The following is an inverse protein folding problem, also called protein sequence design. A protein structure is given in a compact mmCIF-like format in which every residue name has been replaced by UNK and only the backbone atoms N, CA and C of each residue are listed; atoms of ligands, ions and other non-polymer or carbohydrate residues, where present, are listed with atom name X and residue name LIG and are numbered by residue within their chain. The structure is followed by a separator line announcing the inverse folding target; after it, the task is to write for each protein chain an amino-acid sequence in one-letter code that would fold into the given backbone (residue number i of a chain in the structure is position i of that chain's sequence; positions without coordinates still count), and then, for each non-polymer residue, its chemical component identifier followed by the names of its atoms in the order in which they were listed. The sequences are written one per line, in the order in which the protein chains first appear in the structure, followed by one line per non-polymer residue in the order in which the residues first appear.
data_IF_983964321834
#
_entry.id   IF_983964321834
#
_cell.length_a   1.000
_cell.length_b   1.000
_cell.length_c   1.000
_cell.angle_alpha   90.00
_cell.angle_beta   90.00
_cell.angle_gamma   90.00
#
_symmetry.space_group_name_H-M   'P 1'
#
loop_
_entity.id
_entity.type
_entity.pdbx_description
1 polymer ?
#
# COMPACT_ATOMS: atom_id res chain seq x y z
N UNK A 1 6.79 -16.64 2.69
CA UNK A 1 6.59 -17.48 1.36
C UNK A 1 5.83 -18.14 0.98
N UNK A 2 5.25 -19.45 1.94
CA UNK A 2 4.45 -20.00 2.05
C UNK A 2 3.00 -19.90 1.83
N UNK A 3 2.78 -18.91 2.15
CA UNK A 3 1.09 -18.24 2.11
C UNK A 3 1.30 -17.92 0.72
N UNK A 4 2.04 -17.57 0.04
CA UNK A 4 1.88 -17.17 -1.62
C UNK A 4 1.50 -18.63 -2.19
N UNK A 5 1.77 -19.73 -1.84
CA UNK A 5 1.50 -20.90 -2.69
C UNK A 5 -0.27 -21.19 -1.73
N UNK A 6 -0.73 -20.82 -0.83
CA UNK A 6 -2.06 -21.22 -0.57
C UNK A 6 -2.89 -20.15 -1.20
N UNK A 7 -2.56 -19.58 -1.80
CA UNK A 7 -3.69 -18.24 -3.10
C UNK A 7 -3.82 -19.14 -4.12
N UNK A 8 -3.24 -20.46 -4.31
CA UNK A 8 -4.12 -21.00 -5.28
C UNK A 8 -5.29 -21.61 -5.30
N UNK A 9 -5.45 -21.81 -3.65
CA UNK A 9 -6.77 -22.23 -3.46
C UNK A 9 -8.03 -21.11 -3.54
N UNK A 10 -7.73 -19.96 -3.75
CA UNK A 10 -8.67 -19.13 -3.61
C UNK A 10 -8.56 -18.21 -5.13
N UNK A 11 -7.25 -18.15 -5.99
CA UNK A 11 -7.48 -17.68 -7.31
C UNK A 11 -6.22 -18.38 -8.26
N UNK A 12 -6.92 -17.71 -9.20
CA UNK A 12 -6.46 -18.66 -10.47
C UNK A 12 -4.60 -19.10 -10.45
N UNK A 13 -4.32 -20.13 -11.08
CA UNK A 13 -2.71 -20.76 -10.59
C UNK A 13 -2.20 -19.98 -11.53
N UNK A 14 -2.39 -19.20 -12.73
CA UNK A 14 -1.80 -18.61 -13.42
C UNK A 14 -1.80 -17.05 -13.11
N UNK A 15 -3.21 -16.30 -12.51
CA UNK A 15 -3.03 -15.20 -12.30
C UNK A 15 -1.87 -15.03 -10.96
N UNK A 16 -2.21 -16.15 -9.80
CA UNK A 16 -1.02 -16.18 -8.83
C UNK A 16 0.57 -16.15 -9.49
N UNK A 17 0.88 -17.27 -10.79
CA UNK A 17 2.47 -16.92 -10.93
C UNK A 17 2.76 -15.63 -11.48
N UNK A 18 1.44 -15.20 -12.69
CA UNK A 18 2.40 -13.93 -13.46
C UNK A 18 2.52 -12.62 -11.79
N UNK A 19 1.90 -12.88 -11.00
CA UNK A 19 1.72 -11.72 -9.82
C UNK A 19 3.07 -12.08 -9.23
N UNK A 20 3.53 -13.14 -8.96
CA UNK A 20 4.82 -13.85 -7.94
C UNK A 20 6.16 -13.05 -9.48
N UNK A 21 5.90 -13.12 -10.68
CA UNK A 21 6.81 -12.96 -11.78
C UNK A 21 7.25 -11.48 -12.00
N UNK A 22 6.18 -10.82 -12.03
CA UNK A 22 6.28 -9.25 -12.03
C UNK A 22 6.90 -8.76 -10.69
N UNK A 23 6.48 -9.20 -9.68
CA UNK A 23 7.10 -9.20 -7.92
C UNK A 23 8.36 -9.49 -8.25
N UNK A 24 8.87 -10.32 -9.09
CA UNK A 24 10.32 -10.70 -9.16
C UNK A 24 11.33 -9.66 -10.12
N UNK A 25 10.61 -9.51 -11.03
CA UNK A 25 10.94 -8.24 -12.40
C UNK A 25 11.30 -7.21 -11.33
N UNK A 26 10.35 -6.81 -11.04
CA UNK A 26 10.28 -5.42 -10.45
C UNK A 26 11.58 -5.40 -8.99
N UNK A 27 12.00 -6.42 -9.20
CA UNK A 27 13.51 -6.57 -7.91
C UNK A 27 12.51 -5.99 -6.32
N UNK A 28 11.19 -6.32 -6.22
CA UNK A 28 10.43 -6.42 -4.53
C UNK A 28 9.72 -7.57 -4.47
N UNK A 29 10.22 -8.77 -4.35
CA UNK A 29 9.08 -9.89 -4.35
C UNK A 29 9.02 -10.06 -2.71
N UNK A 30 8.30 -8.66 -2.03
CA UNK A 30 7.69 -9.14 -0.91
C UNK A 30 6.40 -9.97 -0.92
N UNK A 31 5.74 -10.76 -0.11
CA UNK A 31 4.49 -10.65 0.09
C UNK A 31 3.13 -10.26 -0.38
N UNK A 32 3.21 -8.69 0.29
CA UNK A 32 2.14 -7.72 0.02
C UNK A 32 2.45 -7.35 -1.27
N UNK A 33 3.82 -7.43 -2.07
CA UNK A 33 3.92 -6.78 -3.60
C UNK A 33 3.22 -7.55 -4.19
N UNK A 34 3.19 -9.05 -4.49
CA UNK A 34 2.49 -9.83 -5.13
C UNK A 34 1.21 -10.29 -4.51
N UNK A 35 0.57 -9.67 -3.35
CA UNK A 35 -1.06 -9.51 -3.18
C UNK A 35 -1.84 -8.43 -3.90
N UNK A 36 -1.39 -7.12 -3.66
CA UNK A 36 -1.46 -6.02 -4.88
C UNK A 36 -1.43 -6.08 -5.86
N UNK A 37 0.14 -7.25 -6.94
CA UNK A 37 -0.17 -7.25 -8.04
C UNK A 37 -1.24 -8.22 -7.98
N UNK A 38 -1.42 -9.30 -8.07
CA UNK A 38 -2.62 -10.18 -8.15
C UNK A 38 -4.18 -9.87 -7.86
N UNK A 39 -4.12 -8.88 -6.94
CA UNK A 39 -5.25 -7.83 -6.35
C UNK A 39 -5.48 -6.81 -8.19
N UNK A 40 -4.51 -6.68 -8.41
CA UNK A 40 -4.79 -5.69 -9.91
C UNK A 40 -5.35 -6.29 -11.00
N UNK A 41 -4.57 -7.51 -10.84
CA UNK A 41 -4.83 -8.59 -12.36
C UNK A 41 -6.11 -8.81 -12.04
N UNK A 42 -6.93 -9.33 -11.10
CA UNK A 42 -8.15 -10.02 -10.76
C UNK A 42 -8.90 -8.94 -10.79
N UNK A 43 -8.96 -7.62 -10.50
CA UNK A 43 -10.20 -6.45 -10.44
C UNK A 43 -9.71 -5.70 -12.16
N UNK A 44 -8.76 -6.55 -12.93
CA UNK A 44 -8.33 -5.68 -14.35
C UNK A 44 -7.94 -4.03 -14.54
N UNK A 45 -7.32 -4.02 -12.87
CA UNK A 45 -6.83 -2.63 -12.88
C UNK A 45 -5.43 -2.70 -13.58
N UNK A 46 -5.56 -1.68 -14.42
CA UNK A 46 -3.76 -2.19 -14.86
C UNK A 46 -2.79 -1.83 -13.92
N UNK A 47 -2.22 -2.92 -14.23
CA UNK A 47 -0.60 -3.34 -12.94
C UNK A 47 0.81 -2.27 -13.47
N UNK A 48 0.87 -1.73 -14.73
CA UNK A 48 1.15 -0.70 -14.85
C UNK A 48 0.88 0.73 -14.67
N UNK A 49 0.77 1.66 -13.63
CA UNK A 49 -0.02 2.64 -13.59
C UNK A 49 0.96 4.09 -14.46
N UNK A 50 0.37 4.83 -15.07
CA UNK A 50 1.22 5.92 -16.16
C UNK A 50 2.25 6.37 -14.88
N UNK A 51 3.75 7.11 -15.09
CA UNK A 51 3.89 8.12 -14.13
C UNK A 51 3.19 9.21 -13.88
N UNK A 52 2.62 9.55 -12.74
CA UNK A 52 1.72 10.89 -11.91
C UNK A 52 2.63 12.18 -12.54
N UNK A 53 3.14 12.61 -13.54
CA UNK A 53 3.30 14.10 -13.52
C UNK A 53 2.88 14.79 -12.60
N UNK A 54 2.97 15.47 -11.38
CA UNK A 54 2.84 16.56 -10.96
C UNK A 54 2.46 17.84 -11.32
N UNK A 55 0.95 17.83 -11.33
CA UNK A 55 1.10 19.90 -11.18
C UNK A 55 2.32 20.74 -11.26
N UNK A 56 2.61 21.56 -11.74
CA UNK A 56 3.28 22.59 -11.11
C UNK A 56 2.84 23.67 -9.64
N UNK A 57 1.62 23.43 -9.72
CA UNK A 57 1.06 23.49 -8.05
C UNK A 57 1.47 22.66 -7.16
N UNK A 58 2.03 21.66 -7.19
CA UNK A 58 2.96 20.94 -6.04
C UNK A 58 4.02 21.05 -6.31
N UNK A 59 4.72 21.44 -7.10
CA UNK A 59 6.50 21.72 -7.05
C UNK A 59 6.88 22.14 -5.45
N UNK A 60 7.41 21.53 -5.10
CA UNK A 60 8.18 21.49 -3.56
C UNK A 60 9.01 22.71 -3.61
N UNK A 61 8.61 23.73 -3.14
CA UNK A 61 9.67 24.82 -2.77
C UNK A 61 10.38 24.77 -1.79
N UNK A 62 10.23 23.65 -0.93
CA UNK A 62 10.66 23.33 0.34
C UNK A 62 10.59 21.78 0.60
N UNK A 63 12.21 21.41 0.94
CA UNK A 63 12.12 19.73 0.90
C UNK A 63 11.52 19.35 2.36
N UNK A 64 10.71 18.41 1.76
CA UNK A 64 9.61 17.55 2.78
C UNK A 64 10.64 17.09 4.01
N UNK A 65 10.42 17.62 5.60
CA UNK A 65 10.87 16.58 6.47
C UNK A 65 10.17 15.99 6.67
N UNK A 66 11.12 14.39 6.75
CA UNK A 66 10.94 13.03 7.89
C UNK A 66 10.05 13.22 8.63
N UNK A 67 9.34 14.28 8.99
CA UNK A 67 8.61 14.37 10.64
C UNK A 67 7.53 13.51 10.88
N UNK A 68 8.09 12.06 11.97
CA UNK A 68 7.12 11.41 12.22
C UNK A 68 6.25 11.48 13.14
N UNK A 69 7.12 12.65 14.24
CA UNK A 69 6.32 13.03 15.90
C UNK A 69 5.43 14.24 15.51
N UNK A 70 4.94 14.64 14.10
CA UNK A 70 3.71 15.25 13.59
C UNK A 70 2.84 14.06 13.64
N UNK A 71 2.83 12.93 13.23
CA UNK A 71 1.73 11.21 13.50
C UNK A 71 1.84 11.09 14.59
N UNK A 72 3.11 10.72 15.67
CA UNK A 72 2.30 10.48 17.11
C UNK A 72 1.77 11.21 17.81
N UNK A 73 1.88 12.33 17.49
CA UNK A 73 1.47 13.49 18.20
C UNK A 73 -0.39 12.99 17.94
N UNK A 74 -0.71 12.65 16.41
CA UNK A 74 -1.99 12.84 16.08
C UNK A 74 -2.62 11.26 16.69
N UNK A 75 -1.78 10.27 16.67
CA UNK A 75 -2.24 8.87 17.23
C UNK A 75 -2.05 9.03 18.93
N UNK A 76 -2.11 9.94 19.55
CA UNK A 76 -2.10 9.93 20.79
C UNK A 76 -4.19 10.29 20.88
N UNK A 77 -4.69 9.41 21.89
CA UNK A 77 -6.05 9.83 21.48
C UNK A 77 -6.20 11.23 22.25
N UNK A 78 -7.27 11.43 21.91
CA UNK A 78 -7.48 13.27 22.21
C UNK A 78 -8.53 12.70 23.58
N UNK A 79 -8.42 11.85 24.39
CA UNK A 79 -9.07 11.34 25.70
C UNK A 79 -7.97 11.56 26.64
N UNK A 80 -7.35 12.59 27.04
CA UNK A 80 -6.43 12.70 28.20
C UNK A 80 -7.48 14.53 29.04
N UNK A 81 -8.40 14.45 28.60
CA UNK A 81 -8.84 15.63 28.72
C UNK A 81 -10.50 16.09 28.70
N UNK A 82 -11.28 14.68 28.27
CA UNK A 82 -12.65 14.41 28.30
C UNK A 82 -13.38 14.42 28.97
N UNK A 83 -14.05 15.55 29.58
CA UNK A 83 -14.90 15.48 30.27
C UNK A 83 -16.31 14.26 30.39
N UNK A 84 -16.34 13.34 31.08
CA UNK A 84 -17.52 12.83 31.28
C UNK A 84 -18.68 13.69 31.52
N UNK A 85 -19.27 13.78 30.77
CA UNK A 85 -20.81 14.32 30.58
C UNK A 85 -22.00 13.20 30.13
N UNK A 86 -21.90 12.11 31.54
CA UNK A 86 -23.28 11.38 31.22
C UNK A 86 -24.26 11.96 31.73
N UNK A 87 -25.58 12.47 31.82
CA UNK A 87 -26.97 12.25 32.20
C UNK A 87 -27.69 11.49 31.40
#
# INVERSE_FOLDING_TARGET
MVEILSLVLHHDEQAVLCAVEMALEAGVPTKTHVLNLLHRLVDGTPADQPDVTPPEALALRREPQANVARYDGLRRPLDAGGKSHAS
#
